data_IF_307406055531
#
_entry.id   IF_307406055531
#
_cell.length_a   1.000
_cell.length_b   1.000
_cell.length_c   1.000
_cell.angle_alpha   90.00
_cell.angle_beta   90.00
_cell.angle_gamma   90.00
#
_symmetry.space_group_name_H-M   'P 1'
#
loop_
_entity.id
_entity.type
_entity.pdbx_description
1 polymer ?
#
# COMPACT_ATOMS: atom_id res chain seq x y z
N UNK A 1 -1.99 -14.63 -10.60
CA UNK A 1 -1.40 -13.58 -11.35
C UNK A 1 -0.36 -12.87 -10.06
N UNK A 2 0.27 -11.84 -10.17
CA UNK A 2 1.28 -11.14 -9.65
C UNK A 2 1.10 -9.42 -9.87
N UNK A 3 1.21 -8.96 -8.42
CA UNK A 3 1.16 -7.59 -8.92
C UNK A 3 2.71 -7.05 -7.94
N UNK A 4 3.44 -6.20 -9.02
CA UNK A 4 4.57 -5.52 -8.58
C UNK A 4 4.81 -3.96 -7.93
N UNK A 5 4.71 -4.16 -6.59
CA UNK A 5 4.32 -2.82 -5.96
C UNK A 5 5.39 -2.28 -5.54
N UNK A 6 6.72 -2.67 -6.03
CA UNK A 6 8.09 -2.18 -5.00
C UNK A 6 9.41 -2.56 -6.10
N UNK A 7 10.16 -2.33 -5.46
CA UNK A 7 11.61 -2.45 -6.21
C UNK A 7 11.69 -4.29 -6.12
N UNK A 8 11.10 -4.72 -5.34
CA UNK A 8 11.59 -6.21 -4.94
C UNK A 8 10.26 -7.05 -4.68
N UNK A 9 9.44 -6.32 -4.69
CA UNK A 9 8.10 -7.04 -3.80
C UNK A 9 6.84 -7.04 -5.08
N UNK A 10 6.37 -8.05 -4.46
CA UNK A 10 5.83 -8.97 -5.35
C UNK A 10 4.58 -9.68 -4.78
N UNK A 11 3.02 -9.01 -4.93
CA UNK A 11 1.94 -9.70 -4.42
C UNK A 11 1.04 -10.54 -5.46
N UNK A 12 0.61 -11.40 -4.47
CA UNK A 12 -0.79 -12.20 -5.21
C UNK A 12 -1.82 -11.20 -6.02
N UNK A 13 -2.13 -11.09 -6.98
CA UNK A 13 -3.42 -10.05 -6.59
C UNK A 13 -4.69 -10.57 -5.53
N UNK A 14 -4.79 -11.65 -5.66
CA UNK A 14 -5.61 -12.14 -4.50
C UNK A 14 -5.61 -11.87 -3.15
N UNK A 15 -4.34 -11.77 -3.26
CA UNK A 15 -3.80 -11.56 -1.65
C UNK A 15 -4.14 -9.62 -1.20
N UNK A 16 -4.40 -8.84 -2.28
CA UNK A 16 -4.11 -7.41 -2.19
C UNK A 16 -6.07 -6.96 -2.20
N UNK A 17 -6.16 -6.35 -1.27
CA UNK A 17 -7.45 -6.12 -0.53
C UNK A 17 -8.14 -4.68 -1.35
N UNK A 18 -6.97 -3.62 -0.66
CA UNK A 18 -7.09 -2.49 -1.22
C UNK A 18 -5.84 -1.81 -1.81
N UNK A 19 -5.96 -0.63 -2.79
CA UNK A 19 -4.49 0.17 -3.10
C UNK A 19 -4.97 1.79 -2.77
N UNK A 20 -4.36 2.75 -2.44
CA UNK A 20 -5.01 4.15 -2.61
C UNK A 20 -3.54 4.91 -2.55
N UNK A 21 -4.09 5.90 -3.08
CA UNK A 21 -3.66 6.78 -3.30
C UNK A 21 -3.14 7.72 -2.06
N UNK A 22 -1.71 8.08 -1.43
CA UNK A 22 -1.59 8.83 -0.40
C UNK A 22 -2.23 9.91 -0.37
N UNK A 23 -1.71 10.88 -1.90
CA UNK A 23 -2.57 12.20 -1.85
C UNK A 23 -3.82 12.47 -1.62
N UNK A 24 -4.68 11.66 -1.81
CA UNK A 24 -5.98 11.26 -2.29
C UNK A 24 -6.59 10.79 -0.40
N UNK A 25 -6.19 9.56 -0.08
CA UNK A 25 -6.27 8.92 0.82
C UNK A 25 -6.36 9.25 2.32
N UNK A 26 -5.53 10.41 2.11
CA UNK A 26 -4.93 10.74 3.36
C UNK A 26 -5.75 11.58 3.87
N UNK A 27 -6.80 11.93 3.13
CA UNK A 27 -7.15 13.43 3.68
C UNK A 27 -8.46 12.92 4.49
N UNK A 28 -8.59 11.31 4.43
CA UNK A 28 -9.76 10.73 4.61
C UNK A 28 -9.37 11.10 6.26
N UNK A 29 -10.40 11.05 7.14
CA UNK A 29 -9.93 10.59 8.79
C UNK A 29 -9.73 9.45 9.16
N UNK A 30 -10.65 8.52 8.76
CA UNK A 30 -10.48 7.40 9.23
C UNK A 30 -9.35 6.56 7.97
N UNK A 31 -8.78 6.97 7.27
CA UNK A 31 -7.66 6.48 6.22
C UNK A 31 -6.57 6.66 7.23
N UNK A 32 -6.25 7.92 7.75
CA UNK A 32 -5.11 8.68 8.83
C UNK A 32 -5.70 7.42 9.62
N UNK A 33 -6.81 7.27 11.04
CA UNK A 33 -6.69 6.32 11.61
C UNK A 33 -6.28 5.42 11.62
N UNK A 34 -6.50 4.78 10.49
CA UNK A 34 -6.30 3.15 9.66
C UNK A 34 -4.66 2.90 10.01
N UNK A 35 -4.04 4.11 9.28
CA UNK A 35 -2.31 4.00 8.86
C UNK A 35 -2.12 4.19 10.23
N UNK A 36 -2.33 4.80 10.85
CA UNK A 36 -1.84 5.37 12.36
C UNK A 36 -1.90 3.96 13.15
N UNK A 37 -3.13 3.28 13.27
CA UNK A 37 -3.02 2.28 14.21
C UNK A 37 -2.23 0.95 13.65
N UNK A 38 -2.09 0.71 11.98
CA UNK A 38 -1.55 -0.70 11.37
C UNK A 38 -0.19 0.34 11.78
N UNK A 39 0.56 1.10 11.71
CA UNK A 39 2.22 1.62 12.18
C UNK A 39 2.64 1.20 13.48
N UNK A 40 1.45 1.58 14.00
CA UNK A 40 1.39 0.59 15.52
C UNK A 40 1.46 -0.02 15.94
N UNK A 41 0.29 -1.30 15.41
CA UNK A 41 0.71 -2.62 15.40
C UNK A 41 2.12 -3.36 14.70
N UNK A 42 3.21 -2.33 13.92
CA UNK A 42 4.22 -2.96 13.28
C UNK A 42 3.79 -3.75 12.12
N UNK A 43 2.80 -3.45 11.56
CA UNK A 43 2.63 -3.83 10.28
C UNK A 43 2.75 -2.98 9.23
N UNK A 44 3.28 -1.79 9.34
CA UNK A 44 3.23 -0.99 8.02
C UNK A 44 4.99 -1.28 7.39
N UNK A 45 5.17 -1.56 6.12
CA UNK A 45 6.02 -1.71 5.61
C UNK A 45 6.42 -0.96 4.22
N UNK A 46 7.67 -0.30 4.71
CA UNK A 46 8.31 1.00 3.39
C UNK A 46 8.58 -0.03 2.58
N UNK A 47 8.71 -0.06 1.12
CA UNK A 47 9.16 -0.04 -0.12
C UNK A 47 10.19 0.51 -0.45
N UNK A 48 11.28 0.86 -0.65
CA UNK A 48 11.87 1.32 -1.55
C UNK A 48 12.25 2.46 -0.02
N UNK A 49 13.17 3.76 -1.16
CA UNK A 49 14.25 4.67 -0.20
C UNK A 49 13.32 5.86 -0.34
N UNK A 50 12.56 5.92 -1.52
CA UNK A 50 11.92 7.44 -1.58
C UNK A 50 10.85 7.29 -1.20
N UNK A 51 9.67 8.71 -1.33
CA UNK A 51 8.52 8.96 -0.56
C UNK A 51 7.75 8.10 -1.28
N UNK A 52 6.99 7.75 -0.11
CA UNK A 52 5.61 6.31 -0.70
C UNK A 52 4.18 7.43 -1.92
N UNK A 53 3.77 6.96 -2.39
CA UNK A 53 3.01 7.35 -3.45
C UNK A 53 1.30 6.86 -2.98
N UNK A 54 1.67 5.86 -2.55
CA UNK A 54 0.58 4.82 -2.92
C UNK A 54 0.48 3.37 -1.61
N UNK A 55 -0.63 3.38 -1.25
CA UNK A 55 -0.24 2.30 0.00
C UNK A 55 -1.28 0.88 -0.60
N UNK A 56 -0.46 0.10 0.05
CA UNK A 56 -1.95 -1.48 -0.49
C UNK A 56 -1.84 -2.19 0.79
N UNK A 57 -3.20 -2.90 0.91
CA UNK A 57 -3.52 -3.12 2.11
C UNK A 57 -4.00 -4.89 1.57
N UNK A 58 -3.27 -5.82 2.40
CA UNK A 58 -3.57 -7.08 2.01
C UNK A 58 -4.74 -7.88 2.73
N UNK A 59 -5.01 -8.46 2.48
CA UNK A 59 -6.11 -9.54 3.36
C UNK A 59 -5.66 -9.67 4.89
N UNK A 60 -4.80 -10.02 5.30
CA UNK A 60 -3.90 -10.67 6.34
C UNK A 60 -4.04 -8.99 6.93
N UNK A 61 -4.06 -7.93 6.91
CA UNK A 61 -4.15 -6.65 7.42
C UNK A 61 -2.98 -6.11 7.04
N UNK A 62 -1.84 -6.53 6.29
CA UNK A 62 -0.24 -5.94 6.56
C UNK A 62 -0.71 -4.80 4.95
N UNK A 63 0.14 -3.38 5.44
CA UNK A 63 0.16 -2.36 5.12
C UNK A 63 1.52 -2.17 4.75
N UNK A 64 1.82 -2.09 2.80
CA UNK A 64 3.03 -2.04 2.19
C UNK A 64 2.81 -0.43 1.53
N UNK A 65 3.64 0.32 2.08
CA UNK A 65 4.08 1.73 1.05
C UNK A 65 4.74 1.50 0.19
N UNK A 66 4.14 2.09 -0.88
CA UNK A 66 5.03 1.72 -2.30
C UNK A 66 5.22 2.99 -2.85
N UNK A 67 6.56 3.12 -3.52
CA UNK A 67 7.44 4.30 -4.13
C UNK A 67 6.42 4.57 -5.48
N UNK A 68 5.39 3.50 -5.79
CA UNK A 68 4.53 3.53 -7.40
C UNK A 68 3.35 4.05 -6.66
N UNK A 69 2.43 5.06 -8.20
CA UNK A 69 1.68 5.47 -7.61
C UNK A 69 0.32 3.81 -7.98
N UNK A 70 -0.70 4.74 -7.28
CA UNK A 70 -1.92 3.90 -7.52
C UNK A 70 -1.92 3.26 -8.85
N UNK A 71 -2.14 4.22 -9.96
CA UNK A 71 -2.48 4.15 -11.34
C UNK A 71 -1.12 2.98 -11.82
N UNK A 72 0.10 3.26 -11.53
CA UNK A 72 1.31 1.98 -11.56
C UNK A 72 0.62 0.65 -11.48
N UNK A 73 0.42 0.63 -10.04
CA UNK A 73 0.07 -1.00 -9.30
C UNK A 73 -0.94 -1.36 -10.03
N UNK A 74 -1.85 -0.28 -10.45
CA UNK A 74 -3.20 -0.91 -11.02
C UNK A 74 -2.99 -1.44 -12.76
N UNK A 75 -2.21 -1.01 -12.93
CA UNK A 75 -1.43 -1.51 -14.57
C UNK A 75 -0.73 -2.88 -14.18
N UNK A 76 -0.69 -3.32 -13.83
CA UNK A 76 -0.28 -4.93 -13.27
C UNK A 76 -1.09 -5.75 -12.92
N UNK A 77 -2.66 -4.96 -12.61
CA UNK A 77 -4.00 -6.15 -12.65
C UNK A 77 -4.05 -6.75 -13.77
#
# INVERSE_FOLDING_TARGET
MYVHIGENKVLRKCDIAFIFDLDSATVSVHTRAFLKKAEKDGRVTMLGFDLPRSFVVTRENKVFLSPFNSATIKGFY
#
